data_IF_636409592049
#
_entry.id   IF_636409592049
#
_cell.length_a   1.000
_cell.length_b   1.000
_cell.length_c   1.000
_cell.angle_alpha   90.00
_cell.angle_beta   90.00
_cell.angle_gamma   90.00
#
_symmetry.space_group_name_H-M   'P 1'
#
loop_
_entity.id
_entity.type
_entity.pdbx_description
1 polymer ?
#
# COMPACT_ATOMS: atom_id res chain seq x y z
N UNK A 1 23.43 -8.26 71.97
CA UNK A 1 22.76 -7.76 71.70
C UNK A 1 23.27 -6.55 70.43
N UNK A 2 23.30 -7.52 69.15
CA UNK A 2 23.78 -7.07 67.89
C UNK A 2 23.68 -8.14 66.82
N UNK A 3 22.98 -7.15 65.72
CA UNK A 3 22.30 -7.97 64.44
C UNK A 3 23.50 -7.90 63.29
N UNK A 4 23.73 -9.09 62.86
CA UNK A 4 23.60 -9.43 61.56
C UNK A 4 24.07 -8.68 60.27
N UNK A 5 24.79 -9.00 59.72
CA UNK A 5 25.18 -9.19 58.32
C UNK A 5 23.89 -8.52 57.23
N UNK A 6 25.05 -7.62 56.35
CA UNK A 6 24.63 -8.19 54.66
C UNK A 6 24.91 -7.05 53.77
N UNK A 7 26.02 -7.21 52.57
CA UNK A 7 25.71 -6.40 51.61
C UNK A 7 24.60 -6.42 50.75
N UNK A 8 24.91 -5.43 50.07
CA UNK A 8 23.89 -5.13 48.38
C UNK A 8 23.53 -3.95 48.54
N UNK A 9 23.08 -2.68 47.41
CA UNK A 9 23.76 -3.45 45.87
C UNK A 9 24.40 -2.38 45.31
N UNK A 10 25.02 -2.44 44.42
CA UNK A 10 25.54 -1.55 43.07
C UNK A 10 24.23 -1.26 42.20
N UNK A 11 24.35 0.20 41.93
CA UNK A 11 23.52 0.66 40.84
C UNK A 11 23.28 -0.36 39.46
N UNK A 12 22.37 -1.12 39.37
CA UNK A 12 21.89 -1.67 38.02
C UNK A 12 21.55 -0.54 37.18
N UNK A 13 22.02 0.52 36.34
CA UNK A 13 22.06 0.56 34.87
C UNK A 13 21.37 -0.23 34.05
N UNK A 14 19.83 0.14 34.31
CA UNK A 14 19.19 -0.89 33.11
C UNK A 14 19.40 0.26 32.08
N UNK A 15 20.50 -0.03 31.40
CA UNK A 15 20.52 -0.43 29.81
C UNK A 15 19.26 -0.95 28.63
N UNK A 16 18.59 0.44 28.58
CA UNK A 16 17.70 0.08 27.59
C UNK A 16 18.30 -0.78 26.51
N UNK A 17 18.26 -2.17 26.33
CA UNK A 17 18.33 -2.33 25.04
C UNK A 17 17.86 -1.76 23.90
N UNK A 18 17.92 -1.02 22.97
CA UNK A 18 17.43 -0.76 21.90
C UNK A 18 17.10 -2.08 20.94
N UNK A 19 15.85 -2.28 21.14
CA UNK A 19 15.51 -3.53 20.06
C UNK A 19 15.85 -3.33 18.61
N UNK A 20 16.85 -3.87 17.53
CA UNK A 20 17.10 -3.53 16.47
C UNK A 20 15.24 -3.75 15.91
N UNK A 21 15.27 -2.56 15.09
CA UNK A 21 13.64 -2.99 14.06
C UNK A 21 13.95 -3.46 13.35
N UNK A 22 13.43 -4.11 12.29
CA UNK A 22 13.37 -5.20 11.46
C UNK A 22 14.42 -4.70 10.62
N UNK A 23 14.98 -5.82 10.40
CA UNK A 23 16.22 -5.73 9.24
C UNK A 23 16.41 -5.14 7.93
N UNK A 24 16.38 -4.48 7.67
CA UNK A 24 16.45 -4.19 5.96
C UNK A 24 16.83 -5.09 4.97
N UNK A 25 16.13 -5.41 4.34
CA UNK A 25 15.44 -6.41 2.69
C UNK A 25 17.04 -6.76 2.86
N UNK A 26 17.50 -7.83 2.45
CA UNK A 26 18.59 -8.29 1.84
C UNK A 26 18.72 -7.91 0.37
N UNK A 27 19.83 -7.13 -0.19
CA UNK A 27 20.54 -6.49 -1.18
C UNK A 27 20.15 -6.44 -2.11
N UNK A 28 20.08 -8.58 -2.74
CA UNK A 28 19.49 -9.08 -3.75
C UNK A 28 17.87 -8.76 -3.90
N UNK A 29 17.08 -8.88 -2.75
CA UNK A 29 15.63 -8.68 -2.92
C UNK A 29 15.47 -7.06 -3.11
N UNK A 30 16.29 -6.07 -2.88
CA UNK A 30 16.21 -4.51 -3.15
C UNK A 30 16.73 -4.56 -4.13
N UNK A 31 17.40 -5.00 -4.97
CA UNK A 31 18.10 -4.51 -6.31
C UNK A 31 16.29 -5.35 -7.35
N UNK A 32 16.16 -6.74 -6.71
CA UNK A 32 14.78 -7.03 -7.80
C UNK A 32 13.62 -6.61 -7.40
N UNK A 33 13.45 -6.01 -6.29
CA UNK A 33 12.32 -4.86 -6.09
C UNK A 33 12.22 -3.11 -7.15
N UNK A 34 13.73 -2.72 -6.92
CA UNK A 34 13.85 -1.86 -7.65
C UNK A 34 13.82 -1.36 -9.41
N UNK A 35 14.03 -3.10 -9.74
CA UNK A 35 14.12 -3.44 -10.91
C UNK A 35 12.26 -3.76 -11.57
N UNK A 36 11.92 -4.58 -10.72
CA UNK A 36 10.09 -4.66 -10.99
C UNK A 36 9.42 -3.34 -10.88
N UNK A 37 10.15 -2.43 -9.96
CA UNK A 37 9.24 -0.83 -10.02
C UNK A 37 9.86 -0.07 -11.54
N UNK A 38 10.94 -0.21 -12.22
CA UNK A 38 11.56 0.32 -13.23
C UNK A 38 10.57 -0.45 -14.78
N UNK A 39 10.55 -1.72 -13.95
CA UNK A 39 9.85 -2.26 -15.53
C UNK A 39 8.05 -2.14 -15.05
N UNK A 40 7.53 -1.88 -13.89
CA UNK A 40 6.60 -1.37 -14.25
C UNK A 40 5.99 -0.15 -14.49
N UNK A 41 7.14 1.23 -14.60
CA UNK A 41 6.88 2.79 -14.94
C UNK A 41 7.19 2.42 -16.39
N UNK A 42 8.25 1.40 -16.57
CA UNK A 42 7.99 1.77 -18.61
C UNK A 42 6.97 0.96 -18.78
N UNK A 43 6.37 -0.40 -18.79
CA UNK A 43 4.90 -0.74 -18.76
C UNK A 43 4.08 0.37 -19.01
N UNK A 44 4.01 1.18 -17.77
CA UNK A 44 3.07 2.11 -17.84
C UNK A 44 3.10 3.31 -18.68
N UNK A 45 4.35 3.79 -19.28
CA UNK A 45 4.70 4.93 -19.74
C UNK A 45 4.48 4.18 -21.43
N UNK A 46 4.71 2.90 -21.51
CA UNK A 46 4.19 2.46 -23.01
C UNK A 46 3.29 2.43 -23.44
N UNK A 47 2.12 1.98 -22.28
CA UNK A 47 0.97 1.90 -22.27
C UNK A 47 -0.11 2.94 -22.62
N UNK A 48 0.81 4.26 -21.73
CA UNK A 48 -0.30 5.72 -22.19
C UNK A 48 0.11 6.22 -23.53
N UNK A 49 1.41 5.74 -23.76
CA UNK A 49 2.11 6.40 -25.27
C UNK A 49 1.62 5.95 -26.50
N UNK A 50 1.38 4.42 -26.14
CA UNK A 50 0.88 3.66 -27.41
C UNK A 50 -0.48 2.97 -27.57
N UNK A 51 -0.67 2.83 -26.49
CA UNK A 51 -1.91 1.81 -26.02
C UNK A 51 -1.34 0.74 -25.60
N UNK A 52 -2.03 -0.13 -24.65
CA UNK A 52 -2.29 -1.66 -23.79
C UNK A 52 -1.78 -2.89 -25.16
N UNK A 53 -2.81 -2.59 -26.01
CA UNK A 53 -2.89 -3.75 -27.14
C UNK A 53 -1.49 -3.32 -28.16
N UNK A 54 -0.96 -2.25 -28.27
CA UNK A 54 0.33 -2.41 -29.39
C UNK A 54 1.29 -2.24 -28.61
N UNK A 55 1.94 -2.50 -27.33
CA UNK A 55 2.44 -2.72 -26.48
C UNK A 55 3.01 -3.91 -26.72
N UNK A 56 4.25 -4.54 -26.12
CA UNK A 56 4.56 -6.23 -26.45
C UNK A 56 5.61 -6.18 -25.06
N UNK A 57 5.91 -7.19 -24.77
CA UNK A 57 7.03 -7.59 -23.58
C UNK A 57 8.22 -7.19 -23.59
N UNK A 58 8.27 -7.40 -25.42
CA UNK A 58 9.42 -6.90 -26.09
C UNK A 58 9.85 -5.82 -25.84
N UNK A 59 9.09 -4.77 -26.10
CA UNK A 59 9.31 -3.46 -26.06
C UNK A 59 9.44 -2.63 -24.41
N UNK A 60 8.61 -3.13 -23.86
CA UNK A 60 8.68 -3.39 -22.21
C UNK A 60 10.43 -3.78 -21.61
N UNK A 61 10.69 -5.12 -22.09
CA UNK A 61 12.32 -5.40 -21.57
C UNK A 61 13.31 -4.40 -22.01
N UNK A 62 13.12 -4.16 -23.44
CA UNK A 62 14.41 -3.28 -24.34
C UNK A 62 14.45 -1.77 -23.31
N UNK A 63 13.15 -1.28 -22.45
CA UNK A 63 13.10 -0.10 -21.94
C UNK A 63 13.78 -0.11 -21.12
N UNK A 64 14.26 -0.93 -20.39
CA UNK A 64 14.51 -1.37 -19.16
C UNK A 64 16.10 -2.21 -19.29
N UNK A 65 16.22 -2.54 -20.28
CA UNK A 65 17.48 -3.38 -20.85
C UNK A 65 17.65 -4.69 -20.26
N UNK A 66 16.67 -5.44 -19.98
CA UNK A 66 16.72 -6.73 -20.06
C UNK A 66 15.88 -7.65 -21.39
N UNK A 67 15.89 -8.72 -21.57
CA UNK A 67 15.57 -10.11 -22.18
C UNK A 67 14.41 -10.03 -22.28
N UNK A 68 13.77 -10.80 -23.11
CA UNK A 68 12.10 -10.97 -22.88
C UNK A 68 11.66 -11.76 -22.06
N UNK A 69 12.95 -13.12 -22.09
CA UNK A 69 12.65 -14.29 -21.08
C UNK A 69 13.66 -13.54 -19.71
N UNK A 70 13.80 -12.49 -19.34
CA UNK A 70 13.93 -12.12 -18.02
C UNK A 70 12.94 -11.52 -17.79
N UNK A 71 12.06 -10.63 -18.87
CA UNK A 71 10.85 -10.08 -18.04
C UNK A 71 9.93 -11.30 -17.78
N UNK A 72 9.74 -12.38 -18.74
CA UNK A 72 8.54 -13.17 -18.93
C UNK A 72 8.93 -14.30 -17.20
N UNK A 73 10.26 -14.44 -16.78
CA UNK A 73 10.80 -15.04 -15.60
C UNK A 73 10.08 -14.37 -14.15
N UNK A 74 9.53 -12.55 -14.80
CA UNK A 74 9.16 -12.13 -13.07
C UNK A 74 7.18 -12.07 -13.65
N UNK A 75 7.00 -11.95 -14.82
CA UNK A 75 5.68 -11.44 -15.23
C UNK A 75 4.78 -12.26 -16.02
N UNK A 76 3.74 -13.11 -15.59
CA UNK A 76 3.34 -14.23 -17.00
C UNK A 76 2.69 -13.41 -18.06
N UNK A 77 2.42 -11.90 -17.68
CA UNK A 77 2.07 -11.77 -19.41
C UNK A 77 2.18 -10.00 -18.65
N UNK A 78 2.23 -9.19 -20.27
CA UNK A 78 2.49 -7.29 -20.31
C UNK A 78 1.57 -6.59 -19.35
N UNK A 79 0.49 -7.23 -18.67
CA UNK A 79 0.20 -6.29 -18.06
C UNK A 79 -0.07 -6.69 -16.51
N UNK A 80 0.54 -7.68 -16.06
CA UNK A 80 1.22 -7.91 -14.86
C UNK A 80 2.08 -7.15 -14.34
N UNK A 81 3.13 -6.79 -15.66
CA UNK A 81 4.44 -5.61 -15.06
C UNK A 81 4.19 -4.28 -14.26
N UNK A 82 3.00 -4.03 -14.16
CA UNK A 82 2.48 -3.00 -13.66
C UNK A 82 2.00 -3.31 -12.13
N UNK A 83 1.83 -4.63 -11.50
CA UNK A 83 1.48 -4.87 -10.66
C UNK A 83 2.20 -4.76 -9.09
N UNK A 84 3.35 -4.19 -9.68
CA UNK A 84 4.52 -3.64 -8.18
C UNK A 84 4.19 -2.11 -7.96
N UNK A 85 3.57 -1.46 -9.12
CA UNK A 85 3.16 0.03 -8.69
C UNK A 85 2.13 -0.07 -7.71
N UNK A 86 1.09 -0.94 -8.26
CA UNK A 86 -0.38 -1.12 -7.67
C UNK A 86 0.09 -1.39 -5.91
N UNK A 87 0.68 -2.17 -5.92
CA UNK A 87 1.03 -2.98 -4.61
C UNK A 87 1.85 -1.90 -3.70
N UNK A 88 3.13 -1.67 -4.59
CA UNK A 88 3.49 -0.26 -3.76
C UNK A 88 2.64 1.10 -2.88
N UNK A 89 1.69 1.22 -3.58
CA UNK A 89 0.25 2.17 -3.53
C UNK A 89 -0.60 1.87 -2.14
N UNK A 90 -0.90 0.36 -2.27
CA UNK A 90 -1.51 -0.20 -1.20
C UNK A 90 -0.78 -0.88 0.16
N UNK A 91 0.68 -0.86 -0.26
CA UNK A 91 1.61 -0.88 0.61
C UNK A 91 1.72 0.56 1.66
N UNK A 92 1.61 1.57 0.94
CA UNK A 92 1.68 2.79 1.56
C UNK A 92 0.46 3.17 2.63
N UNK A 93 -0.44 2.52 2.04
CA UNK A 93 -1.82 2.86 2.79
C UNK A 93 -1.91 2.23 3.84
N UNK A 94 -1.45 0.55 3.78
CA UNK A 94 -1.59 -0.01 5.14
C UNK A 94 -0.12 0.11 5.79
N UNK A 95 1.11 0.83 5.66
CA UNK A 95 1.74 1.36 6.20
C UNK A 95 1.41 2.30 7.47
N UNK A 96 0.77 3.28 6.59
CA UNK A 96 -0.10 4.39 7.21
C UNK A 96 -1.18 4.05 8.11
N UNK A 97 -2.07 2.38 8.11
CA UNK A 97 -3.02 1.96 8.87
C UNK A 97 -2.42 1.95 10.25
N UNK A 98 -0.54 0.95 10.11
CA UNK A 98 -0.29 0.23 11.14
C UNK A 98 0.11 1.29 12.55
N UNK A 99 0.29 2.61 11.70
CA UNK A 99 0.82 3.78 12.73
C UNK A 99 -0.04 4.40 13.34
N UNK A 100 -1.65 3.91 12.94
CA UNK A 100 -3.14 4.64 13.68
C UNK A 100 -2.83 4.09 15.06
N UNK A 101 -2.82 5.15 16.30
CA UNK A 101 -2.82 4.92 16.94
C UNK A 101 -4.41 4.40 17.90
N UNK A 102 -4.66 3.71 19.22
CA UNK A 102 -5.15 2.84 19.45
C UNK A 102 -6.56 3.57 20.46
N UNK A 103 -6.47 4.27 20.87
CA UNK A 103 -7.15 5.70 21.28
C UNK A 103 -7.83 6.94 20.33
N UNK A 104 -7.34 6.49 19.13
CA UNK A 104 -8.11 7.27 18.30
C UNK A 104 -9.07 6.59 17.38
N UNK A 105 -10.15 7.18 16.97
CA UNK A 105 -11.57 6.52 15.76
C UNK A 105 -10.67 6.62 14.50
N UNK A 106 -11.08 5.69 13.64
CA UNK A 106 -9.90 5.59 12.45
C UNK A 106 -10.17 7.43 11.68
N UNK A 107 -11.24 7.52 11.58
CA UNK A 107 -11.97 8.69 10.96
C UNK A 107 -10.85 9.85 11.00
N UNK A 108 -11.06 10.60 12.91
CA UNK A 108 -10.20 11.34 13.24
C UNK A 108 -8.57 10.81 12.87
N UNK A 109 -7.71 9.58 12.87
CA UNK A 109 -6.51 9.32 12.22
C UNK A 109 -6.18 9.97 11.31
N UNK A 110 -6.90 9.61 10.02
CA UNK A 110 -7.15 9.67 8.52
C UNK A 110 -7.15 11.29 8.37
N UNK A 111 -7.81 11.71 9.14
CA UNK A 111 -8.14 13.66 9.39
C UNK A 111 -6.50 14.14 9.76
N UNK A 112 -6.04 13.47 10.44
CA UNK A 112 -4.84 14.09 10.96
C UNK A 112 -3.70 13.46 9.92
N UNK A 113 -4.11 12.86 9.23
CA UNK A 113 -2.53 12.30 8.31
C UNK A 113 -2.75 13.69 6.98
N UNK A 114 -3.79 14.88 6.82
CA UNK A 114 -4.43 15.79 5.74
C UNK A 114 -3.00 16.85 6.51
N UNK A 115 -3.01 17.48 7.49
CA UNK A 115 -1.93 17.84 8.16
C UNK A 115 -0.99 17.81 8.65
N UNK A 116 -0.46 16.34 8.41
CA UNK A 116 0.87 16.21 8.72
C UNK A 116 0.92 15.47 7.14
N UNK A 117 1.02 15.62 6.00
CA UNK A 117 0.83 14.75 4.72
C UNK A 117 2.04 13.50 4.89
N UNK A 118 1.07 12.27 5.47
CA UNK A 118 2.35 11.07 5.60
C UNK A 118 2.66 10.39 4.48
N UNK A 119 1.48 10.12 3.73
CA UNK A 119 1.54 10.12 2.45
C UNK A 119 1.74 10.68 1.18
N UNK A 120 3.18 10.28 0.74
CA UNK A 120 3.69 11.08 -0.19
C UNK A 120 2.91 11.19 -1.86
N UNK A 121 3.66 12.04 -2.36
CA UNK A 121 2.32 12.75 -3.61
C UNK A 121 2.71 11.50 -4.62
N UNK A 122 1.27 11.06 -5.01
CA UNK A 122 1.18 9.77 -5.67
C UNK A 122 2.25 9.56 -6.93
N UNK A 123 2.91 8.67 -7.20
CA UNK A 123 3.82 8.16 -8.16
C UNK A 123 2.93 8.62 -9.43
N UNK A 124 3.25 9.63 -10.34
CA UNK A 124 2.39 10.26 -11.60
C UNK A 124 2.01 8.89 -12.70
N UNK A 125 3.32 7.70 -12.50
CA UNK A 125 2.68 6.15 -13.06
C UNK A 125 1.43 5.61 -12.22
N UNK A 126 1.67 5.42 -11.08
CA UNK A 126 -0.01 5.20 -11.01
C UNK A 126 -1.24 5.91 -11.04
N UNK A 127 -0.98 7.35 -11.34
CA UNK A 127 -2.52 8.04 -11.83
C UNK A 127 -2.82 7.75 -13.62
N UNK A 128 -2.31 7.41 -14.10
CA UNK A 128 -1.97 6.89 -15.33
C UNK A 128 -2.05 5.65 -15.71
N UNK A 129 -1.44 4.69 -14.72
CA UNK A 129 -2.17 3.34 -14.71
C UNK A 129 -3.60 2.89 -13.86
N UNK A 130 -4.32 3.87 -12.88
CA UNK A 130 -5.44 4.18 -12.61
C UNK A 130 -6.36 4.54 -13.86
N UNK A 131 -5.60 5.56 -14.66
CA UNK A 131 -7.00 6.16 -15.84
C UNK A 131 -7.01 5.07 -16.98
N UNK A 132 -5.90 4.06 -17.11
CA UNK A 132 -5.67 3.05 -18.47
C UNK A 132 -6.37 2.03 -17.52
N UNK A 133 -6.19 1.84 -16.44
CA UNK A 133 -7.18 0.56 -15.85
C UNK A 133 -9.16 0.50 -16.01
N UNK A 134 -9.30 2.21 -16.11
CA UNK A 134 -10.79 2.02 -16.14
C UNK A 134 -11.42 1.76 -17.46
N UNK A 135 -10.13 1.56 -18.93
CA UNK A 135 -10.70 1.66 -20.13
C UNK A 135 -10.36 0.33 -20.88
N UNK A 136 -9.62 0.00 -19.96
CA UNK A 136 -8.62 -1.50 -20.09
C UNK A 136 -9.18 -2.43 -19.19
N UNK A 137 -9.75 -3.90 -19.44
CA UNK A 137 -10.40 -4.28 -18.90
C UNK A 137 -8.90 -6.03 -17.99
N UNK A 138 -7.89 -6.12 -19.24
CA UNK A 138 -7.25 -6.47 -18.82
C UNK A 138 -6.24 -6.19 -17.49
N UNK A 139 -6.03 -4.57 -17.97
CA UNK A 139 -5.22 -3.87 -16.47
C UNK A 139 -6.83 -3.75 -15.17
N UNK A 140 -7.31 -3.76 -15.28
CA UNK A 140 -8.52 -3.75 -14.62
C UNK A 140 -8.55 -4.85 -13.53
N UNK A 141 -8.63 -5.75 -14.12
CA UNK A 141 -8.23 -7.33 -13.55
C UNK A 141 -7.14 -7.41 -12.40
N UNK A 142 -6.15 -6.84 -13.30
CA UNK A 142 -4.35 -6.71 -12.07
C UNK A 142 -4.99 -5.78 -10.92
N UNK A 143 -5.67 -4.58 -11.35
CA UNK A 143 -6.13 -3.57 -10.13
C UNK A 143 -7.00 -4.19 -9.46
N UNK A 144 -7.84 -5.05 -9.56
CA UNK A 144 -8.93 -5.38 -8.83
C UNK A 144 -8.00 -6.75 -7.69
N UNK A 145 -7.42 -7.16 -8.29
CA UNK A 145 -6.85 -8.52 -7.57
C UNK A 145 -5.76 -7.88 -6.16
N UNK A 146 -4.68 -7.10 -7.30
CA UNK A 146 -3.94 -6.61 -5.89
C UNK A 146 -4.82 -5.52 -4.48
N UNK A 147 -6.09 -5.49 -5.04
CA UNK A 147 -6.38 -5.29 -4.08
C UNK A 147 -7.51 -5.94 -3.32
N UNK A 148 -7.86 -7.44 -3.85
CA UNK A 148 -8.38 -8.64 -3.23
C UNK A 148 -7.22 -9.23 -2.08
N UNK A 149 -5.97 -9.38 -3.09
CA UNK A 149 -4.34 -9.61 -1.95
C UNK A 149 -4.42 -8.65 -1.00
N UNK A 150 -5.00 -7.70 -0.99
CA UNK A 150 -4.65 -6.75 0.41
C UNK A 150 -5.59 -6.93 1.10
N UNK A 151 -6.40 -7.48 1.14
CA UNK A 151 -7.89 -7.70 1.88
C UNK A 151 -7.56 -8.40 3.23
N UNK A 152 -6.61 -9.76 3.02
CA UNK A 152 -6.17 -10.56 4.42
C UNK A 152 -5.13 -9.74 5.42
N UNK A 153 -4.55 -8.69 4.50
CA UNK A 153 -3.97 -7.66 5.33
C UNK A 153 -4.13 -6.48 6.27
N UNK A 154 -5.14 -6.12 5.54
CA UNK A 154 -5.86 -5.14 6.41
C UNK A 154 -7.29 -6.03 7.45
N UNK A 155 -7.91 -6.92 6.80
CA UNK A 155 -8.32 -7.76 7.78
C UNK A 155 -7.13 -8.07 9.51
N UNK A 156 -5.88 -8.47 9.11
CA UNK A 156 -5.15 -8.75 10.05
C UNK A 156 -4.78 -7.26 11.09
N UNK A 157 -5.30 -6.31 10.42
CA UNK A 157 -4.61 -5.05 11.52
C UNK A 157 -5.50 -4.73 11.91
N UNK A 158 -7.31 -5.06 11.50
CA UNK A 158 -8.53 -4.77 12.41
C UNK A 158 -8.20 -5.43 13.67
N UNK A 159 -8.57 -6.63 12.80
CA UNK A 159 -8.42 -7.90 14.10
C UNK A 159 -7.41 -7.76 15.01
N UNK A 160 -6.29 -7.14 15.06
CA UNK A 160 -5.49 -6.88 16.19
C UNK A 160 -5.93 -5.71 17.20
N UNK A 161 -6.80 -4.77 16.34
CA UNK A 161 -7.24 -3.33 16.46
C UNK A 161 -9.01 -3.84 17.37
N UNK A 162 -9.43 -4.52 17.18
CA UNK A 162 -11.13 -4.83 17.94
C UNK A 162 -10.57 -6.28 18.82
N UNK A 163 -9.20 -6.49 18.84
CA UNK A 163 -9.57 -8.26 20.17
C UNK A 163 -9.92 -9.11 19.39
N UNK A 164 -10.41 -9.05 18.01
CA UNK A 164 -11.12 -10.49 17.54
C UNK A 164 -9.88 -11.34 16.15
N UNK A 165 -10.28 -12.40 15.49
CA UNK A 165 -9.78 -12.53 15.01
C UNK A 165 -9.90 -12.24 13.34
N UNK A 166 -8.36 -12.66 12.44
CA UNK A 166 -9.10 -11.83 11.21
C UNK A 166 -9.96 -12.43 10.28
N UNK A 167 -10.47 -13.59 10.60
CA UNK A 167 -11.78 -14.14 9.92
C UNK A 167 -12.92 -14.20 10.53
N UNK A 168 -13.34 -13.42 11.64
CA UNK A 168 -14.52 -13.07 12.43
C UNK A 168 -15.00 -12.18 11.25
N UNK A 169 -16.57 -12.22 10.91
CA UNK A 169 -17.68 -11.94 9.74
C UNK A 169 -17.48 -10.34 10.39
N UNK A 170 -17.48 -9.80 11.60
CA UNK A 170 -17.11 -8.53 11.78
C UNK A 170 -16.09 -7.77 11.18
N UNK A 171 -14.65 -8.00 11.13
CA UNK A 171 -13.50 -7.80 10.76
C UNK A 171 -13.38 -7.86 9.73
N UNK A 172 -14.03 -8.97 8.54
CA UNK A 172 -13.86 -9.33 7.10
C UNK A 172 -14.74 -8.21 6.37
N UNK A 173 -15.67 -8.05 7.18
CA UNK A 173 -16.72 -6.95 6.27
C UNK A 173 -16.53 -5.68 6.38
N UNK A 174 -15.81 -5.19 7.84
CA UNK A 174 -15.14 -3.72 8.04
C UNK A 174 -13.53 -4.01 6.98
N UNK A 175 -13.19 -5.08 7.03
CA UNK A 175 -11.72 -4.59 6.33
C UNK A 175 -12.30 -4.83 4.51
N UNK A 176 -13.33 -5.08 4.01
CA UNK A 176 -13.93 -4.97 2.99
C UNK A 176 -14.57 -3.86 2.47
N UNK A 177 -15.15 -2.94 3.81
CA UNK A 177 -15.44 -1.92 3.88
C UNK A 177 -14.33 -0.60 3.50
N UNK A 178 -13.00 -0.87 4.48
CA UNK A 178 -11.95 0.11 3.77
C UNK A 178 -11.15 -0.05 2.76
N UNK A 179 -11.42 -1.28 2.26
CA UNK A 179 -10.78 -1.84 1.07
C UNK A 179 -11.51 -1.23 -0.47
N UNK A 180 -12.61 -1.10 -0.21
CA UNK A 180 -13.29 -0.70 -1.13
C UNK A 180 -13.40 0.48 -0.92
N UNK A 181 -13.53 1.50 -0.33
CA UNK A 181 -13.86 2.99 0.35
C UNK A 181 -11.82 3.41 -0.35
N UNK A 182 -10.87 3.13 0.33
CA UNK A 182 -9.41 3.51 -0.33
C UNK A 182 -9.24 3.10 -1.81
N UNK A 183 -10.04 1.97 -2.85
CA UNK A 183 -10.15 1.82 -3.75
C UNK A 183 -10.61 2.78 -4.81
N UNK A 184 -12.05 3.19 -4.03
CA UNK A 184 -12.70 4.26 -5.14
C UNK A 184 -12.09 5.43 -4.79
N UNK A 185 -11.99 5.51 -3.63
CA UNK A 185 -11.41 6.66 -3.26
C UNK A 185 -9.91 7.45 -4.62
N UNK A 186 -9.14 6.07 -4.44
CA UNK A 186 -8.27 6.38 -5.29
C UNK A 186 -8.22 6.27 -7.04
N UNK A 187 -9.40 5.71 -7.52
CA UNK A 187 -9.90 5.49 -8.69
C UNK A 187 -10.34 7.20 -8.97
N UNK A 188 -11.30 7.54 -8.06
CA UNK A 188 -11.76 8.78 -7.86
C UNK A 188 -10.79 9.77 -8.15
N UNK A 189 -9.64 9.80 -7.33
CA UNK A 189 -8.81 10.64 -7.53
C UNK A 189 -7.70 11.32 -8.65
N UNK A 190 -7.72 9.74 -8.94
CA UNK A 190 -6.76 9.43 -10.30
C UNK A 190 -7.71 10.13 -11.87
N UNK A 191 -8.96 10.72 -11.54
CA UNK A 191 -10.06 11.26 -12.75
C UNK A 191 -9.78 13.01 -12.36
N UNK A 192 -9.99 12.98 -11.05
CA UNK A 192 -9.71 14.75 -10.64
C UNK A 192 -8.39 15.21 -10.53
N UNK A 193 -7.09 14.64 -10.04
CA UNK A 193 -5.88 14.96 -9.50
C UNK A 193 -5.48 16.31 -10.74
N UNK A 194 -5.83 16.45 -12.05
CA UNK A 194 -5.39 17.03 -13.08
C UNK A 194 -6.36 18.66 -12.41
N UNK A 195 -7.14 18.63 -11.81
CA UNK A 195 -8.38 19.74 -11.12
C UNK A 195 -8.82 20.06 -10.11
N UNK A 196 -8.04 19.38 -8.65
CA UNK A 196 -8.43 20.12 -7.89
C UNK A 196 -7.52 19.41 -6.37
N UNK A 197 -6.41 18.77 -6.78
CA UNK A 197 -5.75 18.60 -5.51
C UNK A 197 -4.23 17.70 -5.69
N UNK A 198 -2.84 18.02 -5.39
CA UNK A 198 -1.70 17.45 -5.73
C UNK A 198 -1.91 16.22 -4.83
N UNK A 199 -2.20 15.90 -4.10
CA UNK A 199 -2.45 14.88 -3.14
C UNK A 199 -3.78 13.96 -3.25
N UNK A 200 -3.57 12.97 -2.78
CA UNK A 200 -4.54 11.52 -3.24
C UNK A 200 -5.40 11.69 -1.50
N UNK A 201 -4.68 12.43 -0.55
CA UNK A 201 -5.36 12.11 0.84
C UNK A 201 -6.98 12.57 1.31
N UNK A 202 -7.24 13.71 0.39
CA UNK A 202 -8.72 14.15 0.31
C UNK A 202 -9.46 13.31 0.07
N UNK A 203 -9.40 12.72 -1.12
CA UNK A 203 -10.15 11.85 -1.93
C UNK A 203 -10.29 10.71 -1.09
N UNK A 204 -8.93 10.19 -0.83
CA UNK A 204 -9.14 8.83 -0.08
C UNK A 204 -9.81 8.84 1.37
N UNK A 205 -9.63 9.71 2.42
CA UNK A 205 -10.24 10.34 3.63
C UNK A 205 -11.76 10.66 2.98
N UNK A 206 -12.48 11.21 2.04
CA UNK A 206 -13.90 11.39 1.80
C UNK A 206 -14.61 10.15 1.64
N UNK A 207 -14.05 9.09 0.86
CA UNK A 207 -14.18 7.80 0.65
C UNK A 207 -14.16 6.85 1.46
N UNK A 208 -13.25 6.75 3.08
CA UNK A 208 -13.54 6.37 4.17
C UNK A 208 -14.40 6.92 4.60
N UNK A 209 -14.91 8.12 4.79
CA UNK A 209 -16.08 8.81 5.99
C UNK A 209 -17.29 8.63 5.16
N UNK A 210 -17.61 8.56 4.28
CA UNK A 210 -18.63 7.72 3.23
C UNK A 210 -18.84 6.14 3.94
N UNK A 211 -17.72 5.65 4.08
CA UNK A 211 -17.85 4.08 4.36
C UNK A 211 -18.45 3.90 5.66
N UNK A 212 -17.93 4.76 6.66
CA UNK A 212 -17.92 4.64 7.99
C UNK A 212 -19.44 5.43 8.26
N UNK A 213 -20.11 5.93 7.63
CA UNK A 213 -20.98 6.76 8.22
C UNK A 213 -22.23 6.20 7.33
N UNK A 214 -22.06 5.06 6.83
CA UNK A 214 -23.10 3.83 5.88
C UNK A 214 -23.71 4.45 4.78
N UNK A 215 -24.59 3.73 4.37
CA UNK A 215 -25.46 4.09 2.94
C UNK A 215 -26.44 5.22 3.46
N UNK A 216 -26.77 6.48 2.88
CA UNK A 216 -26.94 7.74 3.28
C UNK A 216 -28.92 7.55 3.80
N UNK A 217 -29.11 6.10 2.99
CA UNK A 217 -30.89 5.79 2.89
C UNK A 217 -31.36 4.70 3.87
#
# INVERSE_FOLDING_TARGET
MNVTTARRGGLLSTERRTQPGPDPLPLSQRRREALHLDIARAAVTLFTSRGVTATTGEHIAQAVGISSRTLWRHFPRKESCVRPLLTAGLDAAVAALEHWPANIRLVAYLESLQEHPALATPDPAVLDLLRLARTDPDLRAVWLQAHDDALPVIAGLLARRSGGRPDDLDVQVHAAIVNSALRVGAENFALHSASTCPTATPHLLRALRLAVQGLPY
#
